data_IF_982482977124
#
_entry.id   IF_982482977124
#
_cell.length_a   1.000
_cell.length_b   1.000
_cell.length_c   1.000
_cell.angle_alpha   90.00
_cell.angle_beta   90.00
_cell.angle_gamma   90.00
#
_symmetry.space_group_name_H-M   'P 1'
#
loop_
_entity.id
_entity.type
_entity.pdbx_description
1 polymer ?
#
# COMPACT_ATOMS: atom_id res chain seq x y z
N UNK A 1 14.15 8.40 -5.29
CA UNK A 1 13.72 7.19 -4.24
C UNK A 1 12.98 5.95 -4.93
N UNK A 2 14.24 5.66 -5.95
CA UNK A 2 12.98 4.11 -6.62
C UNK A 2 12.04 3.16 -6.20
N UNK A 3 12.32 2.94 -4.89
CA UNK A 3 11.60 1.74 -4.08
C UNK A 3 10.33 2.66 -3.36
N UNK A 4 10.25 3.79 -3.79
CA UNK A 4 9.56 4.69 -2.52
C UNK A 4 7.96 4.65 -3.19
N UNK A 5 7.01 4.84 -2.27
CA UNK A 5 5.50 4.85 -3.27
C UNK A 5 5.49 6.35 -2.92
N UNK A 6 5.18 6.96 -4.42
CA UNK A 6 5.09 8.29 -4.33
C UNK A 6 3.66 8.57 -4.58
N UNK A 7 2.22 9.16 -3.68
CA UNK A 7 1.20 9.38 -3.42
C UNK A 7 0.74 10.64 -4.21
N UNK A 8 -0.19 10.40 -5.57
CA UNK A 8 -0.87 12.17 -5.85
C UNK A 8 -2.43 11.76 -5.21
N UNK A 9 -1.78 13.12 -4.13
CA UNK A 9 -2.88 13.08 -2.76
C UNK A 9 -3.84 14.76 -3.48
N UNK A 10 -3.26 15.56 -2.72
CA UNK A 10 -4.61 16.86 -2.70
C UNK A 10 -4.47 17.26 -4.35
N UNK A 11 -5.91 17.41 -4.22
CA UNK A 11 -6.13 18.67 -5.67
C UNK A 11 -6.51 17.71 -7.07
N UNK A 12 -6.46 16.57 -6.82
CA UNK A 12 -6.68 15.74 -8.16
C UNK A 12 -8.40 15.80 -8.92
N UNK A 13 -9.00 16.22 -7.84
CA UNK A 13 -10.62 16.83 -7.76
C UNK A 13 -10.28 17.90 -9.32
N UNK A 14 -9.30 18.67 -9.08
CA UNK A 14 -8.67 19.92 -9.94
C UNK A 14 -7.96 19.88 -11.22
N UNK A 15 -8.13 18.57 -11.09
CA UNK A 15 -7.14 17.44 -12.31
C UNK A 15 -7.46 17.33 -13.49
N UNK A 16 -7.72 17.53 -14.43
CA UNK A 16 -8.59 16.58 -15.70
C UNK A 16 -7.64 15.34 -15.78
N UNK A 17 -8.09 14.73 -16.61
CA UNK A 17 -7.98 13.26 -16.98
C UNK A 17 -6.20 12.75 -17.31
N UNK A 18 -6.14 13.81 -17.98
CA UNK A 18 -5.03 13.68 -18.67
C UNK A 18 -3.41 14.13 -18.06
N UNK A 19 -3.97 15.01 -17.03
CA UNK A 19 -2.93 15.96 -16.06
C UNK A 19 -2.67 14.37 -14.90
N UNK A 20 -4.02 13.68 -14.48
CA UNK A 20 -3.36 12.38 -13.94
C UNK A 20 -2.89 11.83 -14.23
N UNK A 21 -3.34 11.11 -15.67
CA UNK A 21 -2.60 10.12 -16.38
C UNK A 21 -0.94 10.13 -16.68
N UNK A 22 -0.54 11.68 -16.81
CA UNK A 22 0.65 11.89 -17.12
C UNK A 22 1.58 12.32 -15.67
N UNK A 23 1.01 12.43 -14.09
CA UNK A 23 1.27 11.93 -13.02
C UNK A 23 1.54 10.53 -13.08
N UNK A 24 1.02 9.66 -12.98
CA UNK A 24 1.45 8.00 -13.01
C UNK A 24 2.51 8.01 -13.80
N UNK A 25 2.08 8.28 -15.20
CA UNK A 25 3.22 7.84 -16.03
C UNK A 25 4.65 8.76 -14.94
N UNK A 26 4.98 9.80 -14.77
CA UNK A 26 5.71 10.40 -14.64
C UNK A 26 6.71 9.77 -13.02
N UNK A 27 5.60 8.50 -12.73
CA UNK A 27 5.97 7.93 -11.37
C UNK A 27 4.91 8.03 -10.27
N UNK A 28 4.00 8.46 -10.33
CA UNK A 28 3.22 8.43 -8.89
C UNK A 28 2.31 7.32 -9.16
N UNK A 29 2.32 6.42 -8.11
CA UNK A 29 1.56 5.13 -8.09
C UNK A 29 1.35 4.79 -6.56
N UNK A 30 0.03 5.90 -6.16
CA UNK A 30 -0.13 5.70 -5.01
C UNK A 30 -1.53 7.02 -5.07
N UNK A 31 -2.66 6.50 -4.59
CA UNK A 31 -3.97 7.37 -4.53
C UNK A 31 -4.46 7.43 -2.66
N UNK A 32 -5.19 8.13 -2.61
CA UNK A 32 -6.38 7.81 -1.54
C UNK A 32 -7.78 7.11 -2.17
N UNK A 33 -8.12 5.85 -1.87
CA UNK A 33 -9.17 5.45 -2.45
C UNK A 33 -9.95 4.85 -1.21
N UNK A 34 -11.30 4.83 -1.81
CA UNK A 34 -12.40 5.28 -0.70
C UNK A 34 -13.81 6.18 -1.11
N UNK A 35 -14.71 5.95 -0.43
CA UNK A 35 -16.14 7.09 0.11
C UNK A 35 -15.77 8.64 0.66
N UNK A 36 -14.42 8.51 1.76
CA UNK A 36 -14.40 9.39 2.05
C UNK A 36 -12.67 9.59 2.79
N UNK A 37 -12.31 11.01 2.52
CA UNK A 37 -10.94 11.58 3.16
C UNK A 37 -11.47 11.69 4.10
N UNK A 38 -10.23 12.28 4.76
CA UNK A 38 -9.92 12.62 7.04
C UNK A 38 -11.25 13.24 6.81
N UNK A 39 -11.60 14.41 5.89
CA UNK A 39 -13.00 15.26 6.24
C UNK A 39 -14.03 15.72 5.41
N UNK A 40 -13.55 15.45 4.00
CA UNK A 40 -14.33 15.94 2.95
C UNK A 40 -15.05 14.21 2.22
N UNK A 41 -16.14 14.32 1.63
CA UNK A 41 -16.42 13.11 0.47
C UNK A 41 -15.17 12.93 -0.38
N UNK A 42 -15.16 11.51 -1.15
CA UNK A 42 -14.07 11.53 -2.02
C UNK A 42 -15.01 11.15 -2.54
N UNK A 43 -15.62 11.84 -3.83
CA UNK A 43 -16.25 11.42 -4.94
C UNK A 43 -15.49 10.62 -6.64
N UNK A 44 -14.36 10.96 -6.38
CA UNK A 44 -13.55 9.99 -7.38
C UNK A 44 -13.67 8.53 -7.35
N UNK A 45 -13.36 7.90 -6.32
CA UNK A 45 -13.16 6.14 -6.25
C UNK A 45 -13.86 5.77 -7.63
N UNK A 46 -15.21 5.85 -8.29
CA UNK A 46 -15.77 5.36 -9.26
C UNK A 46 -14.81 6.30 -10.56
N UNK A 47 -14.12 7.29 -10.33
CA UNK A 47 -13.82 8.20 -12.15
C UNK A 47 -12.93 7.41 -11.80
N UNK A 48 -11.99 7.43 -10.38
CA UNK A 48 -10.54 6.82 -10.45
C UNK A 48 -10.53 4.98 -10.89
N UNK A 49 -11.37 4.41 -10.88
CA UNK A 49 -11.80 3.14 -11.57
C UNK A 49 -11.55 3.46 -13.08
N UNK A 50 -12.18 4.34 -13.61
CA UNK A 50 -12.40 4.16 -15.08
C UNK A 50 -11.33 4.60 -15.49
N UNK A 51 -10.35 5.53 -14.87
CA UNK A 51 -9.24 6.48 -15.72
C UNK A 51 -8.00 4.90 -15.49
N UNK A 52 -8.14 4.46 -14.38
CA UNK A 52 -7.31 3.15 -14.41
C UNK A 52 -7.49 1.85 -15.42
N UNK A 53 -8.66 2.03 -15.48
CA UNK A 53 -9.04 0.86 -17.01
C UNK A 53 -8.75 1.11 -18.33
N UNK A 54 -8.98 2.75 -18.40
CA UNK A 54 -8.85 2.97 -20.01
C UNK A 54 -7.18 3.19 -19.40
N UNK A 55 -6.00 3.30 -18.62
CA UNK A 55 -4.74 3.17 -18.66
C UNK A 55 -4.36 2.43 -18.17
N UNK A 56 -4.99 0.90 -18.35
CA UNK A 56 -4.42 -0.16 -17.74
C UNK A 56 -3.58 -0.65 -16.54
N UNK A 57 -4.33 0.63 -15.76
CA UNK A 57 -3.36 0.40 -14.44
C UNK A 57 -3.79 -0.75 -13.55
N UNK A 58 -3.47 -1.69 -12.65
CA UNK A 58 -3.96 -2.66 -11.88
C UNK A 58 -3.61 -1.85 -10.13
N UNK A 59 -4.43 -2.30 -9.49
CA UNK A 59 -4.45 -2.48 -8.01
C UNK A 59 -3.21 -3.19 -7.62
N UNK A 60 -2.19 -2.91 -6.70
CA UNK A 60 -0.95 -3.94 -6.15
C UNK A 60 -2.16 -5.08 -5.65
N UNK A 61 -1.46 -5.92 -5.95
CA UNK A 61 -2.44 -6.97 -5.24
C UNK A 61 -1.46 -7.38 -3.98
N UNK A 62 -1.95 -7.37 -2.75
CA UNK A 62 -1.55 -7.71 -1.37
C UNK A 62 -2.02 -8.43 -1.04
N UNK A 63 -0.86 -9.44 -0.67
CA UNK A 63 -1.27 -10.83 -0.03
C UNK A 63 -1.96 -10.64 1.30
N UNK A 64 -3.06 -10.73 1.20
CA UNK A 64 -3.87 -10.82 2.67
C UNK A 64 -3.53 -12.49 3.53
N UNK A 65 -2.76 -11.98 4.05
CA UNK A 65 -2.53 -13.16 5.14
C UNK A 65 -3.55 -13.43 5.77
N UNK A 66 -4.52 -13.92 6.07
CA UNK A 66 -5.89 -14.42 7.21
C UNK A 66 -5.27 -13.82 8.71
N UNK A 67 -5.64 -13.33 9.29
CA UNK A 67 -4.66 -13.05 10.48
C UNK A 67 -4.19 -13.89 11.39
N UNK A 68 -4.97 -15.18 11.29
CA UNK A 68 -4.67 -16.75 12.05
C UNK A 68 -3.13 -16.49 11.40
N UNK A 69 -3.05 -16.77 10.08
CA UNK A 69 -1.43 -17.18 10.04
C UNK A 69 -0.25 -15.90 10.28
N UNK A 70 -0.92 -14.86 10.33
CA UNK A 70 0.09 -13.64 10.88
C UNK A 70 0.50 -13.77 12.05
N UNK A 71 -0.97 -14.35 12.81
CA UNK A 71 -0.54 -14.58 14.31
C UNK A 71 0.31 -15.32 14.73
N UNK A 72 0.36 -16.57 14.02
CA UNK A 72 1.09 -17.77 14.41
C UNK A 72 2.39 -17.53 13.51
N UNK A 73 3.09 -16.18 12.41
CA UNK A 73 4.23 -16.09 12.02
C UNK A 73 4.87 -15.25 13.41
N UNK A 74 3.57 -14.39 13.87
CA UNK A 74 4.67 -13.72 15.04
C UNK A 74 5.10 -14.19 16.39
N UNK A 75 4.28 -15.30 16.78
CA UNK A 75 4.27 -16.57 17.34
C UNK A 75 5.47 -17.08 17.80
N UNK A 76 5.70 -17.52 16.50
CA UNK A 76 6.68 -18.38 16.32
C UNK A 76 8.62 -17.39 16.51
N UNK A 77 8.17 -16.20 15.26
CA UNK A 77 9.38 -15.24 15.56
C UNK A 77 9.57 -14.94 17.06
N UNK A 78 8.48 -15.05 18.08
CA UNK A 78 8.74 -14.38 19.60
C UNK A 78 9.14 -15.87 20.15
N UNK A 79 8.80 -16.84 19.69
CA UNK A 79 9.83 -18.32 20.41
C UNK A 79 10.96 -17.96 20.13
N UNK A 80 11.05 -18.18 18.34
CA UNK A 80 12.82 -18.10 18.33
C UNK A 80 13.77 -17.01 19.15
N UNK A 81 13.19 -16.00 19.08
CA UNK A 81 13.74 -14.62 19.85
C UNK A 81 14.28 -14.98 21.37
N UNK A 82 13.01 -15.50 21.95
CA UNK A 82 13.42 -16.25 23.25
C UNK A 82 14.14 -17.02 23.71
N UNK A 83 14.30 -18.39 22.62
CA UNK A 83 15.05 -19.52 22.86
C UNK A 83 16.19 -19.10 22.19
N UNK A 84 16.61 -17.89 21.81
CA UNK A 84 18.24 -17.41 20.75
C UNK A 84 18.44 -16.84 22.65
N UNK A 85 18.08 -16.30 23.42
CA UNK A 85 18.13 -15.49 24.50
C UNK A 85 18.63 -16.32 25.83
N UNK A 86 17.88 -17.79 25.45
CA UNK A 86 18.38 -18.42 26.52
C UNK A 86 19.20 -19.54 26.13
N UNK A 87 20.23 -19.02 24.95
CA UNK A 87 20.84 -19.88 24.79
C UNK A 87 22.55 -19.80 24.73
N UNK A 88 23.56 -19.57 25.67
CA UNK A 88 24.70 -18.75 25.75
C UNK A 88 25.51 -20.01 25.01
N UNK A 89 26.30 -19.68 23.96
CA UNK A 89 27.20 -20.66 23.29
C UNK A 89 28.74 -20.84 24.63
N UNK A 90 28.89 -21.93 24.95
CA UNK A 90 29.61 -22.20 25.69
C UNK A 90 30.48 -23.07 25.02
N UNK A 91 31.06 -22.29 24.01
CA UNK A 91 32.00 -23.69 22.93
C UNK A 91 33.28 -22.57 22.68
N UNK A 92 34.15 -21.70 23.76
CA UNK A 92 34.88 -21.08 24.25
C UNK A 92 36.00 -21.54 24.96
#
# INVERSE_FOLDING_TARGET
MPQSHVRLSAGREAMNEQMQALAFFAGANSIFYGDKLLTTANPQADKDMQLFARLGIQPEAREEHADEVHQAAIEQALVEQKSSEQFYNAAV
#
